data_IF_402233007041
#
_entry.id   IF_402233007041
#
_cell.length_a   1.000
_cell.length_b   1.000
_cell.length_c   1.000
_cell.angle_alpha   90.00
_cell.angle_beta   90.00
_cell.angle_gamma   90.00
#
_symmetry.space_group_name_H-M   'P 1'
#
loop_
_entity.id
_entity.type
_entity.pdbx_description
1 polymer ?
#
# COMPACT_ATOMS: atom_id res chain seq x y z
N UNK A 1 28.78 5.55 -1.00
CA UNK A 1 28.51 5.16 -0.87
C UNK A 1 27.69 4.44 0.06
N UNK A 2 27.51 4.81 0.24
CA UNK A 2 27.07 5.37 1.17
C UNK A 2 26.41 4.27 1.31
N UNK A 3 26.03 4.17 0.48
CA UNK A 3 25.09 3.30 0.58
C UNK A 3 25.57 1.70 1.81
N UNK A 4 26.27 2.35 2.09
CA UNK A 4 26.51 0.88 3.12
C UNK A 4 25.61 1.49 4.74
N UNK A 5 25.37 2.41 4.88
CA UNK A 5 24.60 2.52 5.37
C UNK A 5 23.17 2.06 5.66
N UNK A 6 22.83 1.65 6.21
CA UNK A 6 21.74 1.32 6.69
C UNK A 6 20.56 2.68 6.89
N UNK A 7 19.97 3.01 5.53
CA UNK A 7 19.35 3.70 5.89
C UNK A 7 17.73 3.25 6.11
N UNK A 8 17.15 4.04 6.56
CA UNK A 8 15.41 3.60 6.52
C UNK A 8 14.98 3.80 5.93
N UNK A 9 14.17 3.02 4.86
CA UNK A 9 13.72 2.43 4.07
C UNK A 9 12.23 3.36 3.96
N UNK A 10 12.36 4.10 3.24
CA UNK A 10 10.63 5.19 3.22
C UNK A 10 9.94 5.11 1.89
N UNK A 11 9.76 3.51 1.64
CA UNK A 11 9.16 3.10 0.34
C UNK A 11 7.25 3.50 1.11
N UNK A 12 6.47 3.44 0.45
CA UNK A 12 5.17 3.18 0.98
C UNK A 12 4.76 2.97 -0.67
N UNK A 13 3.50 1.90 0.07
CA UNK A 13 2.76 1.69 -1.60
C UNK A 13 1.44 2.24 -1.19
N UNK A 14 0.78 2.82 -2.28
CA UNK A 14 -0.74 3.43 -2.07
C UNK A 14 -1.48 2.46 -3.13
N UNK A 15 -2.81 2.20 -2.55
CA UNK A 15 -3.80 1.16 -2.99
C UNK A 15 -5.24 1.37 -2.64
N UNK A 16 -6.21 0.97 -3.43
CA UNK A 16 -7.16 0.94 -2.48
C UNK A 16 -8.34 0.02 -3.39
N UNK A 17 -9.47 0.05 -2.55
CA UNK A 17 -10.59 -0.90 -3.63
C UNK A 17 -11.84 -0.44 -2.41
N UNK A 18 -13.01 -1.46 -3.39
CA UNK A 18 -14.19 -1.20 -2.83
C UNK A 18 -14.03 -2.12 -1.13
N UNK A 19 -14.59 -1.49 -0.58
CA UNK A 19 -14.92 -2.26 1.09
C UNK A 19 -16.28 -2.52 1.52
N UNK A 20 -16.48 -3.40 2.17
CA UNK A 20 -17.40 -4.41 2.23
C UNK A 20 -18.51 -3.54 2.99
N UNK A 21 -17.90 -2.87 4.07
CA UNK A 21 -18.85 -1.53 4.10
C UNK A 21 -18.07 -0.29 4.95
N UNK A 22 -18.71 0.73 5.05
CA UNK A 22 -18.16 2.25 5.62
C UNK A 22 -16.90 2.06 6.62
N UNK A 23 -16.21 2.70 6.36
CA UNK A 23 -15.56 2.71 8.09
C UNK A 23 -14.76 1.37 8.22
N UNK A 24 -15.20 0.43 7.36
CA UNK A 24 -14.13 -0.60 7.67
C UNK A 24 -13.02 -0.84 6.93
N UNK A 25 -12.15 -1.65 6.97
CA UNK A 25 -10.90 -2.02 6.39
C UNK A 25 -10.94 -3.28 5.24
N UNK A 26 -12.26 -3.79 5.60
CA UNK A 26 -11.92 -5.29 4.73
C UNK A 26 -12.09 -5.07 3.48
N UNK A 27 -11.36 -5.54 2.34
CA UNK A 27 -12.01 -5.37 1.02
C UNK A 27 -12.87 -5.98 0.57
N UNK A 28 -13.63 -5.69 -0.32
CA UNK A 28 -14.87 -7.21 -0.71
C UNK A 28 -14.31 -7.64 -1.81
N UNK A 29 -13.23 -7.25 -2.23
CA UNK A 29 -13.02 -8.58 -3.07
C UNK A 29 -11.34 -8.31 -3.79
N UNK A 30 -10.08 -8.78 -2.91
CA UNK A 30 -8.85 -8.75 -2.68
C UNK A 30 -8.53 -9.00 -4.43
N UNK A 31 -8.76 -9.12 -4.88
CA UNK A 31 -8.50 -9.67 -6.27
C UNK A 31 -8.96 -8.27 -7.15
N UNK A 32 -9.46 -7.90 -6.64
CA UNK A 32 -9.60 -6.50 -7.49
C UNK A 32 -9.24 -5.38 -6.57
N UNK A 33 -8.37 -5.59 -6.13
CA UNK A 33 -7.34 -4.00 -5.58
C UNK A 33 -7.14 -3.12 -6.57
N UNK A 34 -6.98 -1.33 -6.60
CA UNK A 34 -6.22 -1.11 -7.26
C UNK A 34 -5.05 -0.46 -6.70
N UNK A 35 -3.70 -1.21 -7.47
CA UNK A 35 -2.41 -0.72 -6.61
C UNK A 35 -1.70 0.18 -7.85
N UNK A 36 -2.13 1.92 -6.55
CA UNK A 36 -1.55 2.54 -7.26
C UNK A 36 0.13 2.61 -7.86
N UNK A 37 0.54 2.15 -6.65
CA UNK A 37 2.45 2.08 -7.00
C UNK A 37 3.06 2.26 -5.61
N UNK A 38 4.36 2.51 -6.13
CA UNK A 38 5.45 2.20 -4.59
C UNK A 38 5.84 3.34 -5.01
N UNK A 39 5.90 4.24 -4.02
CA UNK A 39 7.02 5.89 -3.85
C UNK A 39 8.10 5.41 -3.09
N UNK A 40 8.84 6.42 -3.40
CA UNK A 40 9.73 6.40 -2.49
C UNK A 40 9.99 7.26 -1.14
N UNK A 41 9.10 8.14 -0.75
CA UNK A 41 8.82 8.45 0.06
C UNK A 41 7.31 9.12 0.57
N UNK A 42 6.66 9.41 1.90
CA UNK A 42 5.51 9.81 1.83
C UNK A 42 5.16 11.13 1.21
N UNK A 43 5.81 11.64 1.13
CA UNK A 43 5.22 13.01 0.16
C UNK A 43 4.90 12.48 -1.24
N UNK A 44 5.77 11.49 -1.85
CA UNK A 44 5.13 11.40 -3.13
C UNK A 44 4.06 10.54 -3.28
N UNK A 45 3.59 9.63 -1.79
CA UNK A 45 2.95 8.68 -1.90
C UNK A 45 1.46 9.35 -1.46
N UNK A 46 1.17 10.48 -0.46
CA UNK A 46 0.60 10.98 -0.36
C UNK A 46 -0.42 11.92 -1.51
N UNK A 47 0.40 12.45 -2.68
CA UNK A 47 0.52 13.35 -3.63
C UNK A 47 -0.56 12.46 -4.39
N UNK A 48 0.00 10.57 -4.56
CA UNK A 48 -0.65 9.60 -5.31
C UNK A 48 -2.31 9.52 -5.35
N UNK A 49 -1.78 9.46 -3.61
CA UNK A 49 -3.18 8.95 -2.78
C UNK A 49 -4.03 9.73 -2.80
N UNK A 50 -4.15 11.20 -2.77
CA UNK A 50 -4.68 12.38 -2.84
C UNK A 50 -5.44 12.10 -4.59
N UNK A 51 -4.79 12.11 -5.33
CA UNK A 51 -5.19 12.01 -6.70
C UNK A 51 -6.29 11.21 -7.15
N UNK A 52 -6.13 9.77 -6.03
CA UNK A 52 -6.94 8.51 -6.31
C UNK A 52 -8.28 9.19 -4.95
N UNK A 53 -8.22 9.52 -4.22
CA UNK A 53 -9.09 9.98 -3.28
C UNK A 53 -9.79 10.57 -3.90
N UNK A 54 -9.89 11.82 -4.21
CA UNK A 54 -10.35 12.84 -5.02
C UNK A 54 -11.24 12.68 -6.42
N UNK A 55 -10.42 11.37 -7.06
CA UNK A 55 -11.32 11.00 -8.25
C UNK A 55 -12.51 10.08 -7.85
N UNK A 56 -12.32 9.24 -6.68
CA UNK A 56 -13.47 8.55 -6.16
C UNK A 56 -14.04 8.97 -5.41
N UNK A 57 -14.17 10.27 -5.08
CA UNK A 57 -15.01 11.16 -4.17
C UNK A 57 -16.29 10.59 -4.09
N UNK A 58 -17.12 10.20 -5.12
CA UNK A 58 -18.37 10.18 -5.61
C UNK A 58 -18.63 8.57 -5.41
N UNK A 59 -17.60 7.89 -5.14
CA UNK A 59 -18.02 6.35 -4.65
C UNK A 59 -17.65 5.84 -3.41
N UNK A 60 -18.71 6.18 -2.15
CA UNK A 60 -18.29 6.05 -0.49
C UNK A 60 -17.86 4.72 -0.28
N UNK A 61 -17.67 3.95 -0.97
CA UNK A 61 -17.23 2.63 -0.41
C UNK A 61 -15.54 2.34 -0.86
N UNK A 62 -15.55 3.33 -1.92
CA UNK A 62 -14.08 2.99 -2.23
C UNK A 62 -13.10 3.70 -1.71
N UNK A 63 -12.14 2.97 -0.92
CA UNK A 63 -10.39 4.04 -0.42
C UNK A 63 -9.53 3.50 -0.60
N UNK A 64 -8.53 4.29 -0.62
CA UNK A 64 -7.59 4.46 -1.09
C UNK A 64 -6.15 4.46 0.12
N UNK A 65 -5.48 3.50 0.53
CA UNK A 65 -4.64 3.26 1.26
C UNK A 65 -3.24 3.60 1.68
N UNK A 66 -2.21 4.21 2.38
CA UNK A 66 -1.03 4.45 2.23
C UNK A 66 -0.53 3.40 3.35
N UNK A 67 0.64 2.90 2.86
CA UNK A 67 1.22 2.03 3.66
C UNK A 67 2.60 2.01 3.34
N UNK A 68 2.98 1.74 4.56
CA UNK A 68 4.66 2.21 4.67
C UNK A 68 5.65 0.42 4.94
N UNK A 69 6.11 0.53 3.83
CA UNK A 69 6.79 -0.45 3.53
C UNK A 69 8.21 -0.59 4.30
N UNK A 70 7.69 -1.32 5.47
CA UNK A 70 9.14 -1.33 6.98
C UNK A 70 10.01 -2.55 7.14
N UNK A 71 9.35 -3.18 6.59
CA UNK A 71 9.94 -4.70 6.48
C UNK A 71 9.92 -5.23 5.34
N UNK A 72 10.66 -5.70 5.12
CA UNK A 72 10.49 -6.82 3.55
C UNK A 72 10.88 -8.00 4.18
N UNK A 73 10.54 -8.82 3.37
CA UNK A 73 10.50 -10.10 3.44
C UNK A 73 11.61 -10.76 2.10
N UNK A 74 12.66 -11.68 2.02
CA UNK A 74 13.25 -12.27 1.44
C UNK A 74 12.83 -13.82 1.18
N UNK A 75 12.09 -13.68 0.40
CA UNK A 75 11.80 -15.09 0.40
C UNK A 75 12.79 -16.70 -0.40
N UNK A 76 13.98 -15.90 -0.31
CA UNK A 76 14.64 -17.00 -0.57
C UNK A 76 15.58 -17.43 0.98
N UNK A 77 15.37 -17.02 1.80
CA UNK A 77 15.71 -16.81 3.19
C UNK A 77 14.50 -17.34 4.27
N UNK A 78 13.54 -16.63 3.99
CA UNK A 78 12.34 -16.97 4.41
C UNK A 78 11.72 -18.14 4.24
N UNK A 79 11.29 -18.98 5.09
CA UNK A 79 10.62 -20.03 3.90
C UNK A 79 9.02 -19.90 4.52
N UNK A 80 8.39 -20.12 3.57
CA UNK A 80 6.92 -19.69 3.95
C UNK A 80 6.41 -20.56 4.44
N UNK A 81 7.30 -21.49 5.74
CA UNK A 81 6.49 -22.53 6.85
C UNK A 81 5.47 -22.60 6.94
N UNK A 82 4.76 -24.24 6.57
CA UNK A 82 3.60 -23.65 7.12
C UNK A 82 2.40 -23.26 7.19
N UNK A 83 2.61 -22.49 5.93
CA UNK A 83 2.03 -21.77 5.18
C UNK A 83 1.33 -22.47 4.85
N UNK A 84 0.61 -22.38 4.83
CA UNK A 84 -0.56 -22.42 3.74
C UNK A 84 -0.21 -21.79 4.06
#
# INVERSE_FOLDING_TARGET
MSATEPRKQLLHLVFGGELTQLGGIEFKDTSELDIVGIYPNYKEAYAAWNAKARATIDNAQTRYFIVHLHRLLDPTTEKPSGTP
#
